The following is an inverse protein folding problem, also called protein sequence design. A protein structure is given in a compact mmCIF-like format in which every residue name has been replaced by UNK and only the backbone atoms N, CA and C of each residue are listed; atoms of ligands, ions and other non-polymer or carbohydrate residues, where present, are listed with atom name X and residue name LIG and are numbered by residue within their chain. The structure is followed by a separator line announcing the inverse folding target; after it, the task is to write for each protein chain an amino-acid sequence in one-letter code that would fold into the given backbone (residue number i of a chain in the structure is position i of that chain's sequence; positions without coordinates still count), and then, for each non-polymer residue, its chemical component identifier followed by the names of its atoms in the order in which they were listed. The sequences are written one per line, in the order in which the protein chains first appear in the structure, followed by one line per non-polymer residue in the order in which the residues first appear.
data_IF_628753004614
#
_entry.id   IF_628753004614
#
_cell.length_a   1.000
_cell.length_b   1.000
_cell.length_c   1.000
_cell.angle_alpha   90.00
_cell.angle_beta   90.00
_cell.angle_gamma   90.00
#
_symmetry.space_group_name_H-M   'P 1'
#
loop_
_entity.id
_entity.type
_entity.pdbx_description
1 polymer ?
#
# COMPACT_ATOMS: atom_id res chain seq x y z
N UNK A 1 10.10 -11.87 -3.19
CA UNK A 1 9.29 -12.09 -4.36
C UNK A 1 10.21 -13.20 -5.59
N UNK A 2 11.39 -13.00 -5.31
CA UNK A 2 12.59 -13.69 -6.32
C UNK A 2 12.32 -15.62 -5.69
N UNK A 3 11.81 -15.88 -4.45
CA UNK A 3 11.59 -17.52 -4.45
C UNK A 3 10.11 -17.40 -4.92
N UNK A 4 9.19 -16.78 -5.09
CA UNK A 4 8.02 -16.69 -6.24
C UNK A 4 8.69 -16.54 -7.45
N UNK A 5 9.03 -16.27 -7.73
CA UNK A 5 9.71 -15.69 -9.55
C UNK A 5 10.21 -17.83 -10.22
N UNK A 6 10.59 -17.89 -8.90
CA UNK A 6 11.46 -19.46 -8.99
C UNK A 6 10.47 -20.64 -9.91
N UNK A 7 9.38 -20.34 -9.12
CA UNK A 7 8.23 -21.41 -9.31
C UNK A 7 8.93 -22.63 -8.47
N UNK A 8 7.87 -23.30 -7.79
CA UNK A 8 8.21 -24.55 -7.16
C UNK A 8 7.80 -25.36 -8.13
N UNK A 9 8.65 -26.32 -9.18
CA UNK A 9 8.09 -26.84 -10.52
C UNK A 9 6.48 -27.80 -9.41
N UNK A 10 5.79 -27.74 -10.23
CA UNK A 10 3.97 -28.44 -9.90
C UNK A 10 3.36 -27.86 -8.84
N UNK A 11 4.17 -26.28 -8.43
CA UNK A 11 3.43 -25.58 -7.87
C UNK A 11 1.91 -25.01 -8.39
N UNK A 12 0.68 -24.88 -8.10
CA UNK A 12 -0.30 -24.11 -7.94
C UNK A 12 -0.37 -22.97 -9.06
N UNK A 13 0.71 -22.34 -8.55
CA UNK A 13 1.05 -20.76 -9.14
C UNK A 13 2.35 -20.81 -9.82
N UNK A 14 3.18 -21.94 -10.51
CA UNK A 14 3.97 -22.18 -11.21
C UNK A 14 3.42 -21.67 -13.13
N UNK A 15 4.49 -20.51 -13.14
CA UNK A 15 3.95 -19.57 -14.52
C UNK A 15 2.84 -18.91 -14.59
N UNK A 16 2.52 -18.71 -13.43
CA UNK A 16 1.32 -17.53 -13.15
C UNK A 16 1.09 -17.02 -12.82
N UNK A 17 2.38 -16.02 -12.36
CA UNK A 17 2.73 -15.11 -11.31
C UNK A 17 3.35 -14.22 -12.26
N UNK A 18 3.34 -13.07 -12.13
CA UNK A 18 3.85 -12.14 -13.03
C UNK A 18 4.93 -11.23 -12.36
N UNK A 19 5.61 -12.21 -11.06
CA UNK A 19 6.78 -11.33 -9.95
C UNK A 19 7.65 -9.92 -10.49
N UNK A 20 7.04 -9.70 -11.89
CA UNK A 20 7.88 -8.39 -12.08
C UNK A 20 6.93 -7.24 -11.88
N UNK A 21 5.36 -7.50 -11.92
CA UNK A 21 4.21 -6.74 -11.43
C UNK A 21 3.56 -7.03 -10.17
N UNK A 22 4.11 -6.41 -9.13
CA UNK A 22 3.71 -6.69 -7.58
C UNK A 22 2.94 -5.63 -6.76
N UNK A 23 1.55 -5.11 -6.37
CA UNK A 23 0.99 -4.55 -5.96
C UNK A 23 1.24 -5.45 -4.56
N UNK A 24 1.24 -4.41 -3.41
CA UNK A 24 0.97 -4.64 -2.13
C UNK A 24 -0.15 -4.26 -1.49
N UNK A 25 -1.27 -4.74 -0.75
CA UNK A 25 -2.57 -4.17 -0.51
C UNK A 25 -2.98 -4.64 0.88
N UNK A 26 -3.56 -4.30 1.77
CA UNK A 26 -3.94 -4.54 3.27
C UNK A 26 -5.73 -3.96 3.44
N UNK A 27 -6.25 -4.10 4.63
CA UNK A 27 -7.47 -3.57 5.30
C UNK A 27 -6.93 -3.47 6.54
N UNK A 28 -7.10 -1.99 7.46
CA UNK A 28 -7.12 -1.93 8.62
C UNK A 28 -5.39 -1.69 8.72
N UNK A 29 -5.42 -2.30 9.65
CA UNK A 29 -3.76 -2.60 10.16
C UNK A 29 -3.03 -3.52 8.76
N UNK A 30 -3.29 -3.91 7.86
CA UNK A 30 -2.53 -4.59 6.76
C UNK A 30 -2.59 -2.97 6.16
N UNK A 31 -3.46 -2.55 5.67
CA UNK A 31 -3.29 -1.03 4.99
C UNK A 31 -2.37 -0.45 5.59
N UNK A 32 -1.94 -0.16 6.66
CA UNK A 32 -0.96 0.19 7.02
C UNK A 32 0.11 -0.06 7.00
N UNK A 33 0.11 -1.20 6.76
CA UNK A 33 1.38 -2.61 6.85
C UNK A 33 2.11 -2.20 5.38
N UNK A 34 1.05 -2.21 4.35
CA UNK A 34 1.16 -2.69 3.12
C UNK A 34 1.75 -0.66 2.24
N UNK A 35 1.46 -0.02 3.28
CA UNK A 35 2.20 1.52 3.14
C UNK A 35 3.56 1.45 3.64
N UNK A 36 4.03 1.05 4.37
CA UNK A 36 5.24 0.55 4.96
C UNK A 36 5.98 -0.20 4.41
N UNK A 37 5.51 -1.49 4.13
CA UNK A 37 6.23 -2.27 2.96
C UNK A 37 6.67 -1.78 1.81
N UNK A 38 5.87 -0.91 1.14
CA UNK A 38 5.62 0.18 -0.13
C UNK A 38 7.29 0.87 0.10
N UNK A 39 7.54 1.32 1.26
CA UNK A 39 8.07 2.54 1.77
C UNK A 39 9.66 1.11 2.01
N UNK A 40 9.57 0.50 2.23
CA UNK A 40 10.99 -0.03 2.65
C UNK A 40 10.85 -1.54 1.54
N UNK A 41 10.44 -1.58 0.16
CA UNK A 41 10.74 -2.41 -0.90
C UNK A 41 10.45 -1.75 -2.11
N UNK A 42 11.18 -1.57 -2.81
CA UNK A 42 11.13 -0.85 -3.79
C UNK A 42 10.55 -1.43 -5.11
N UNK A 43 10.45 -2.79 -4.63
CA UNK A 43 9.86 -4.00 -6.00
C UNK A 43 8.21 -3.83 -6.29
N UNK A 44 7.58 -3.09 -5.56
CA UNK A 44 6.42 -3.02 -5.56
C UNK A 44 5.76 -1.89 -6.73
N UNK A 45 4.92 -2.27 -6.81
CA UNK A 45 4.60 -1.09 -8.04
C UNK A 45 3.69 -0.17 -7.87
N UNK A 46 2.73 -0.95 -6.56
CA UNK A 46 1.64 0.33 -6.29
C UNK A 46 0.85 -0.51 -4.90
N UNK A 47 0.55 0.22 -4.42
CA UNK A 47 -0.20 -0.47 -2.98
C UNK A 47 -1.77 0.29 -2.76
N UNK A 48 -2.55 -0.68 -2.20
CA UNK A 48 -3.80 -0.48 -2.44
C UNK A 48 -4.26 -0.33 -0.81
N UNK A 49 -4.36 0.88 0.16
CA UNK A 49 -4.79 1.00 1.51
C UNK A 49 -5.92 0.97 1.55
N UNK A 50 -6.80 -0.07 2.05
CA UNK A 50 -8.24 -0.40 2.07
C UNK A 50 -8.36 0.61 4.14
N UNK A 51 -9.12 1.47 4.28
CA UNK A 51 -8.92 2.41 5.98
C UNK A 51 -8.07 2.35 6.78
N UNK A 52 -6.71 2.27 5.93
CA UNK A 52 -5.53 1.17 7.17
C UNK A 52 -4.94 2.26 7.36
N UNK A 53 -4.75 3.03 9.05
CA UNK A 53 -4.63 3.89 9.65
C UNK A 53 -2.95 4.12 9.66
N UNK A 54 -2.38 5.39 8.71
CA UNK A 54 -0.61 5.26 8.69
C UNK A 54 0.20 5.60 10.04
N UNK A 55 0.55 4.48 9.93
CA UNK A 55 1.94 4.12 11.71
C UNK A 55 2.96 4.41 10.93
N UNK A 56 4.07 5.26 12.33
CA UNK A 56 5.32 5.66 12.05
C UNK A 56 5.38 6.70 11.55
N UNK A 57 6.67 7.62 10.59
CA UNK A 57 6.75 8.32 10.41
C UNK A 57 6.31 8.82 8.88
N UNK A 58 5.36 9.58 8.96
CA UNK A 58 4.70 9.90 7.51
C UNK A 58 6.02 10.73 6.85
N UNK A 59 6.70 11.22 7.14
CA UNK A 59 7.75 11.43 6.24
C UNK A 59 8.58 11.04 4.88
N UNK A 60 8.85 11.09 4.03
CA UNK A 60 9.56 10.56 3.09
C UNK A 60 9.12 9.67 1.77
N UNK A 61 8.95 10.12 0.34
CA UNK A 61 8.20 9.16 -0.87
C UNK A 61 8.53 8.12 -1.00
N UNK A 62 7.13 7.77 -0.99
CA UNK A 62 6.49 6.06 -1.75
C UNK A 62 7.56 5.59 -2.44
N UNK A 63 7.34 6.54 -3.65
CA UNK A 63 7.93 6.33 -5.34
C UNK A 63 6.68 5.65 -5.69
N UNK A 64 5.90 4.87 -5.48
CA UNK A 64 5.02 4.31 -5.93
C UNK A 64 3.27 4.94 -5.97
N UNK A 65 2.39 4.70 -7.13
CA UNK A 65 1.12 5.29 -6.86
C UNK A 65 0.57 4.38 -5.52
N UNK A 66 -0.51 5.46 -4.96
CA UNK A 66 -1.15 4.76 -3.76
C UNK A 66 -2.69 4.84 -4.36
N UNK A 67 -3.56 3.93 -4.06
CA UNK A 67 -5.26 4.07 -3.92
C UNK A 67 -5.34 3.76 -2.48
N UNK A 68 -5.68 4.87 -1.70
CA UNK A 68 -6.61 4.73 -0.34
C UNK A 68 -7.67 4.69 -0.70
N UNK A 69 -8.57 3.80 0.18
CA UNK A 69 -9.83 3.21 0.01
C UNK A 69 -10.19 3.52 1.15
N UNK A 70 -11.00 5.21 1.77
CA UNK A 70 -11.25 5.11 3.47
C UNK A 70 -12.61 5.32 3.75
N UNK A 71 -12.62 4.22 4.80
CA UNK A 71 -14.39 4.46 5.15
C UNK A 71 -15.16 5.79 5.40
N UNK A 72 -16.10 6.07 5.64
CA UNK A 72 -17.11 7.42 5.80
C UNK A 72 -16.03 7.74 6.70
N UNK A 73 -16.41 9.10 6.57
CA UNK A 73 -15.47 9.83 7.61
C UNK A 73 -16.07 10.65 8.35
N UNK A 74 -16.25 10.20 9.73
CA UNK A 74 -17.56 11.28 10.76
C UNK A 74 -16.92 11.58 12.01
N UNK A 75 -18.08 12.19 12.88
CA UNK A 75 -17.19 12.72 14.37
C UNK A 75 -16.69 11.58 15.37
N UNK A 76 -16.88 10.12 14.76
CA UNK A 76 -15.98 9.33 15.78
C UNK A 76 -14.56 8.86 14.72
N UNK A 77 -14.25 9.41 13.99
CA UNK A 77 -13.23 9.09 13.03
C UNK A 77 -11.93 9.54 14.27
N UNK A 78 -10.83 8.87 13.85
CA UNK A 78 -9.74 9.34 14.68
C UNK A 78 -9.65 11.14 13.78
N UNK A 79 -9.16 11.86 14.35
CA UNK A 79 -8.84 13.18 14.30
C UNK A 79 -7.96 13.05 13.41
N UNK A 80 -6.68 12.44 13.89
CA UNK A 80 -5.25 12.12 12.85
C UNK A 80 -5.24 11.49 11.37
N UNK A 81 -6.11 10.46 11.33
CA UNK A 81 -6.46 9.64 10.48
C UNK A 81 -6.48 10.66 9.24
N UNK A 82 -7.31 11.41 8.57
CA UNK A 82 -6.97 12.12 7.64
C UNK A 82 -5.96 12.89 6.81
N UNK A 83 -5.08 13.83 8.21
CA UNK A 83 -4.02 14.96 7.99
C UNK A 83 -3.09 13.83 7.62
N UNK A 84 -3.10 12.55 8.41
CA UNK A 84 -1.96 11.50 8.12
C UNK A 84 -1.55 10.81 6.88
N UNK A 85 -2.91 10.11 6.53
CA UNK A 85 -3.18 9.88 5.04
C UNK A 85 -2.89 10.94 4.07
N UNK A 86 -3.28 12.06 4.14
CA UNK A 86 -3.06 12.98 3.03
C UNK A 86 -1.88 13.51 3.02
N UNK A 87 -1.13 13.60 4.34
CA UNK A 87 0.70 13.63 4.39
C UNK A 87 1.25 12.74 3.63
N UNK A 88 0.85 11.48 3.84
CA UNK A 88 1.44 10.17 3.15
C UNK A 88 0.82 10.41 1.41
N UNK A 89 -0.08 11.01 1.12
CA UNK A 89 -0.26 10.87 -0.54
C UNK A 89 0.08 12.05 -1.28
N UNK A 90 0.07 12.99 -0.38
CA UNK A 90 0.43 14.98 -0.77
C UNK A 90 2.47 14.02 -1.24
N UNK A 91 2.95 13.45 -0.47
CA UNK A 91 4.48 13.57 -0.40
C UNK A 91 5.03 12.98 -1.34
N UNK A 92 4.50 12.23 -2.46
CA UNK A 92 4.50 11.31 -3.27
C UNK A 92 4.92 12.15 -4.03
N UNK A 93 6.02 11.54 -5.41
CA UNK A 93 5.81 12.08 -6.75
C UNK A 93 5.24 11.53 -7.71
N UNK A 94 4.73 10.18 -7.29
CA UNK A 94 3.46 8.92 -7.82
C UNK A 94 2.32 9.74 -7.96
N UNK A 95 1.57 10.01 -9.11
CA UNK A 95 -0.15 10.64 -9.21
C UNK A 95 -0.89 9.36 -8.01
N UNK A 96 -1.50 9.74 -6.65
CA UNK A 96 -2.19 9.20 -5.85
C UNK A 96 -3.97 9.32 -6.03
N UNK A 97 -4.34 8.68 -5.61
CA UNK A 97 -5.81 8.70 -5.03
C UNK A 97 -6.56 8.58 -4.16
N UNK A 98 -7.28 8.83 -3.36
CA UNK A 98 -8.55 9.08 -2.42
C UNK A 98 -9.68 8.61 -2.62
N UNK A 99 -10.39 7.68 -2.55
CA UNK A 99 -11.78 7.40 -2.54
C UNK A 99 -12.59 7.18 -1.50
N UNK A 100 -13.68 7.25 -1.13
CA UNK A 100 -14.46 7.11 -0.33
C UNK A 100 -16.08 6.70 -0.44
#
# INVERSE_FOLDING_TARGET
LTRMDRGEPGGTLAGRLDTGRVAVAGHSIGGAAALQAARQDRRFDAVIDLDGFPHGPTGGHLGQPVLALTQEIGPGTDPDYLPRLTRVLELDAATNYRLT
#
